data_IF_648913934207
#
_entry.id   IF_648913934207
#
_cell.length_a   1.000
_cell.length_b   1.000
_cell.length_c   1.000
_cell.angle_alpha   90.00
_cell.angle_beta   90.00
_cell.angle_gamma   90.00
#
_symmetry.space_group_name_H-M   'P 1'
#
loop_
_entity.id
_entity.type
_entity.pdbx_description
1 polymer ?
#
# COMPACT_ATOMS: atom_id res chain seq x y z
N UNK A 1 -31.13 -25.98 -4.27
CA UNK A 1 -30.51 -25.59 -5.77
C UNK A 1 -29.11 -24.20 -5.61
N UNK A 2 -28.03 -25.18 -5.16
CA UNK A 2 -26.55 -24.70 -5.15
C UNK A 2 -26.25 -23.40 -4.77
N UNK A 3 -25.81 -22.97 -3.91
CA UNK A 3 -24.92 -21.91 -3.67
C UNK A 3 -23.58 -22.71 -2.40
N UNK A 4 -22.54 -23.66 -3.47
CA UNK A 4 -21.59 -23.81 -3.26
C UNK A 4 -20.86 -23.92 -4.56
N UNK A 5 -20.23 -22.60 -4.81
CA UNK A 5 -18.93 -22.58 -5.91
C UNK A 5 -17.91 -21.48 -6.14
N UNK A 6 -18.52 -20.53 -5.15
CA UNK A 6 -17.67 -19.52 -4.70
C UNK A 6 -16.30 -19.27 -4.31
N UNK A 7 -16.37 -19.97 -3.42
CA UNK A 7 -15.16 -20.40 -3.09
C UNK A 7 -13.74 -21.60 -3.01
N UNK A 8 -14.06 -22.69 -4.02
CA UNK A 8 -13.28 -23.35 -4.88
C UNK A 8 -12.55 -22.50 -5.86
N UNK A 9 -13.14 -21.54 -6.41
CA UNK A 9 -12.90 -21.11 -8.02
C UNK A 9 -11.36 -19.83 -7.17
N UNK A 10 -12.27 -19.22 -6.36
CA UNK A 10 -10.58 -17.80 -6.27
C UNK A 10 -9.34 -19.29 -5.42
N UNK A 11 -9.63 -20.72 -4.75
CA UNK A 11 -8.65 -21.04 -4.21
C UNK A 11 -8.04 -21.87 -5.41
N UNK A 12 -8.46 -21.89 -6.35
CA UNK A 12 -8.05 -22.60 -8.05
C UNK A 12 -6.92 -21.65 -8.70
N UNK A 13 -7.75 -20.35 -8.39
CA UNK A 13 -7.18 -19.10 -9.13
C UNK A 13 -5.37 -18.64 -8.84
N UNK A 14 -5.69 -18.85 -7.12
CA UNK A 14 -4.18 -18.41 -6.49
C UNK A 14 -3.38 -19.66 -6.69
N UNK A 15 -4.34 -20.51 -6.92
CA UNK A 15 -2.54 -22.13 -6.97
C UNK A 15 -2.56 -21.89 -8.38
N UNK A 16 -2.87 -21.00 -9.19
CA UNK A 16 -2.04 -20.72 -10.55
C UNK A 16 -1.28 -19.83 -11.00
N UNK A 17 -1.28 -18.96 -10.26
CA UNK A 17 -0.38 -17.50 -9.99
C UNK A 17 1.11 -17.96 -9.58
N UNK A 18 1.95 -17.77 -11.33
CA UNK A 18 3.31 -18.01 -11.27
C UNK A 18 4.47 -17.03 -10.93
N UNK A 19 5.61 -17.75 -10.72
CA UNK A 19 6.79 -16.42 -10.43
C UNK A 19 6.93 -15.76 -11.41
N UNK A 20 6.93 -14.27 -11.43
CA UNK A 20 6.54 -13.48 -12.35
C UNK A 20 5.80 -12.73 -13.26
N UNK A 21 4.91 -13.28 -12.02
CA UNK A 21 3.33 -13.02 -12.11
C UNK A 21 2.94 -11.76 -11.25
N UNK A 22 2.03 -10.60 -11.61
CA UNK A 22 1.25 -9.99 -10.77
C UNK A 22 -0.40 -9.75 -11.13
N UNK A 23 -1.19 -10.34 -9.95
CA UNK A 23 -2.60 -10.00 -10.74
C UNK A 23 -2.85 -9.42 -9.76
N UNK A 24 -3.74 -8.12 -10.37
CA UNK A 24 -4.96 -7.50 -9.77
C UNK A 24 -6.48 -8.31 -9.87
N UNK A 25 -6.98 -8.33 -8.28
CA UNK A 25 -7.93 -9.17 -8.25
C UNK A 25 -9.29 -8.14 -7.63
N UNK A 26 -10.20 -7.98 -7.62
CA UNK A 26 -11.64 -7.42 -6.78
C UNK A 26 -11.13 -7.72 -5.42
N UNK A 27 -10.69 -7.27 -4.38
CA UNK A 27 -11.14 -7.39 -2.84
C UNK A 27 -12.22 -7.06 -2.21
N UNK A 28 -12.66 -8.02 -0.86
CA UNK A 28 -13.60 -8.08 -0.35
C UNK A 28 -13.49 -7.64 1.63
N UNK A 29 -12.56 -6.36 1.53
CA UNK A 29 -12.02 -6.15 2.73
C UNK A 29 -13.26 -6.16 4.13
N UNK A 30 -12.82 -6.60 5.03
CA UNK A 30 -13.69 -6.15 6.28
C UNK A 30 -14.18 -4.42 6.52
N UNK A 31 -15.39 -4.73 7.47
CA UNK A 31 -15.67 -3.07 7.43
C UNK A 31 -14.86 -2.35 8.22
N UNK A 32 -13.85 -2.92 8.46
CA UNK A 32 -12.54 -2.05 9.58
C UNK A 32 -11.59 -1.96 9.00
N UNK A 33 -11.19 -2.57 7.76
CA UNK A 33 -10.04 -2.03 6.75
C UNK A 33 -10.83 -1.31 6.23
N UNK A 34 -12.03 -1.13 5.07
CA UNK A 34 -12.72 -0.66 4.26
C UNK A 34 -12.81 0.93 4.20
N UNK A 35 -12.09 1.56 3.54
CA UNK A 35 -12.61 2.62 3.50
C UNK A 35 -13.71 3.13 2.57
N UNK A 36 -14.54 3.50 3.81
CA UNK A 36 -15.93 4.29 2.81
C UNK A 36 -16.25 4.36 1.49
N UNK A 37 -17.10 3.95 0.96
CA UNK A 37 -17.12 4.39 -0.99
C UNK A 37 -15.98 3.58 -1.64
N UNK A 38 -15.02 3.30 -1.00
CA UNK A 38 -13.94 2.62 -2.21
C UNK A 38 -13.96 1.28 -2.78
N UNK A 39 -13.64 1.02 -3.52
CA UNK A 39 -13.79 0.13 -4.02
C UNK A 39 -12.26 -1.00 -4.17
N UNK A 40 -12.20 -2.02 -3.20
CA UNK A 40 -11.09 -2.27 -2.78
C UNK A 40 -10.51 -3.65 -3.88
N UNK A 41 -9.23 -3.83 -4.17
CA UNK A 41 -8.94 -4.57 -4.91
C UNK A 41 -7.21 -5.14 -4.15
N UNK A 42 -6.99 -6.27 -4.57
CA UNK A 42 -5.28 -7.26 -4.08
C UNK A 42 -4.39 -6.97 -5.29
N UNK A 43 -3.25 -6.50 -5.21
CA UNK A 43 -2.52 -6.77 -5.90
C UNK A 43 -1.44 -8.02 -5.49
N UNK A 44 -1.17 -8.91 -6.40
CA UNK A 44 -0.73 -10.87 -5.67
C UNK A 44 0.43 -10.75 -6.46
N UNK A 45 1.58 -10.77 -5.77
CA UNK A 45 2.86 -11.66 -6.65
C UNK A 45 2.47 -13.02 -7.00
N UNK A 46 2.92 -13.44 -8.27
CA UNK A 46 2.84 -15.06 -8.31
C UNK A 46 3.80 -15.95 -7.82
N UNK A 47 3.60 -16.92 -7.50
CA UNK A 47 4.88 -18.15 -6.92
C UNK A 47 4.72 -18.00 -5.83
N UNK A 48 4.61 -17.20 -4.94
CA UNK A 48 4.35 -17.12 -3.40
C UNK A 48 2.97 -16.86 -2.58
N UNK A 49 1.78 -17.72 -2.71
CA UNK A 49 1.10 -18.20 -1.90
C UNK A 49 0.96 -17.51 -0.34
N UNK A 50 0.92 -16.13 0.01
CA UNK A 50 0.31 -15.41 0.92
C UNK A 50 1.11 -15.86 2.77
N UNK A 51 2.19 -16.24 2.19
CA UNK A 51 2.88 -17.15 3.71
C UNK A 51 4.27 -16.76 3.64
N UNK A 52 4.49 -16.43 5.27
CA UNK A 52 5.87 -15.80 5.38
C UNK A 52 7.05 -16.10 4.96
N UNK A 53 7.39 -14.96 4.09
CA UNK A 53 8.71 -15.59 3.32
C UNK A 53 10.03 -15.92 4.05
N UNK A 54 10.62 -17.22 3.60
CA UNK A 54 12.14 -17.59 3.62
C UNK A 54 12.73 -16.10 2.97
N UNK A 55 14.34 -16.53 3.69
CA UNK A 55 15.52 -15.49 2.81
C UNK A 55 15.49 -15.53 1.56
N UNK A 56 15.41 -16.90 0.90
CA UNK A 56 15.03 -16.87 -0.42
C UNK A 56 13.66 -16.45 -1.08
N UNK A 57 12.73 -16.53 -0.53
CA UNK A 57 11.48 -15.52 -1.05
C UNK A 57 12.02 -14.65 -0.80
N UNK A 58 12.16 -14.37 0.26
CA UNK A 58 12.52 -12.17 0.31
C UNK A 58 13.27 -11.69 -1.42
N UNK A 59 14.62 -12.28 -1.43
CA UNK A 59 15.51 -11.81 -2.92
C UNK A 59 14.07 -12.18 -4.49
N UNK A 60 12.99 -13.66 -4.34
CA UNK A 60 12.79 -13.14 -5.00
C UNK A 60 11.08 -12.52 -5.57
N UNK A 61 11.39 -11.96 -4.39
CA UNK A 61 10.39 -10.84 -3.98
C UNK A 61 10.56 -9.24 -4.15
N UNK A 62 11.93 -9.02 -4.27
CA UNK A 62 12.42 -7.85 -5.02
C UNK A 62 12.00 -7.34 -5.78
N UNK A 63 11.23 -7.90 -7.01
CA UNK A 63 10.35 -7.32 -7.69
C UNK A 63 9.19 -6.84 -7.65
N UNK A 64 8.82 -7.20 -6.99
CA UNK A 64 7.60 -6.78 -5.97
C UNK A 64 7.45 -5.58 -5.55
N UNK A 65 8.12 -5.71 -4.29
CA UNK A 65 8.54 -4.04 -3.77
C UNK A 65 9.03 -3.05 -4.92
N UNK A 66 9.92 -3.39 -5.96
CA UNK A 66 9.69 -2.61 -6.72
C UNK A 66 9.05 -2.02 -7.90
N UNK A 67 7.84 -3.02 -8.20
CA UNK A 67 6.23 -2.96 -8.49
C UNK A 67 5.54 -1.69 -7.66
N UNK A 68 5.42 -2.03 -6.43
CA UNK A 68 4.95 -1.12 -5.54
C UNK A 68 5.06 0.13 -5.33
N UNK A 69 6.38 0.37 -5.49
CA UNK A 69 7.30 1.74 -5.17
C UNK A 69 7.29 2.78 -6.58
N UNK A 70 7.12 1.80 -7.63
CA UNK A 70 7.05 2.39 -8.89
C UNK A 70 5.59 3.18 -9.30
N UNK A 71 4.86 2.04 -8.61
CA UNK A 71 3.05 2.01 -8.77
C UNK A 71 2.69 3.51 -8.03
N UNK A 72 2.97 3.41 -7.11
CA UNK A 72 2.93 4.75 -5.78
C UNK A 72 3.78 6.11 -6.63
N UNK A 73 4.77 6.11 -6.87
CA UNK A 73 5.15 7.09 -7.89
C UNK A 73 4.71 7.75 -8.54
N UNK A 74 4.57 6.27 -9.50
CA UNK A 74 3.29 7.29 -10.74
C UNK A 74 1.88 7.72 -10.70
N UNK A 75 1.23 6.91 -9.82
CA UNK A 75 -0.39 7.30 -9.41
C UNK A 75 -0.19 8.59 -8.31
N UNK A 76 0.79 8.76 -8.19
CA UNK A 76 0.85 9.86 -6.80
C UNK A 76 1.47 11.23 -7.69
N UNK A 77 1.94 11.17 -9.10
CA UNK A 77 2.55 11.93 -9.72
C UNK A 77 1.53 13.24 -9.66
N UNK A 78 2.28 14.43 -9.36
CA UNK A 78 1.66 15.93 -9.69
C UNK A 78 -0.03 16.13 -8.69
N UNK A 79 0.04 15.05 -7.68
CA UNK A 79 -0.95 15.29 -6.37
C UNK A 79 -0.90 15.39 -5.15
N UNK A 80 -1.65 15.71 -4.15
CA UNK A 80 -1.23 15.65 -3.14
C UNK A 80 -1.12 14.16 -2.33
N UNK A 81 -0.17 14.12 -1.76
CA UNK A 81 -0.12 12.64 -0.71
C UNK A 81 -0.36 12.88 0.94
N UNK A 82 -1.12 12.25 1.44
CA UNK A 82 -0.64 11.81 2.57
C UNK A 82 -0.41 10.18 2.95
N UNK A 83 0.93 10.64 3.83
CA UNK A 83 1.68 9.20 4.09
C UNK A 83 1.53 8.99 5.58
N UNK A 84 1.27 8.03 5.86
CA UNK A 84 0.66 7.36 7.32
C UNK A 84 1.24 5.96 7.81
N UNK A 85 2.23 6.61 8.98
CA UNK A 85 2.95 4.85 9.18
C UNK A 85 2.42 5.16 11.02
N UNK A 86 2.16 4.37 10.85
CA UNK A 86 2.15 3.64 12.42
C UNK A 86 2.95 2.65 12.78
N UNK A 87 3.09 2.70 14.14
CA UNK A 87 3.93 2.16 14.45
C UNK A 87 3.32 1.39 16.34
N UNK A 88 3.21 0.22 15.96
CA UNK A 88 2.52 -0.68 16.87
C UNK A 88 3.77 -1.15 17.80
N UNK A 89 4.85 -1.78 17.63
CA UNK A 89 6.62 -2.01 18.16
C UNK A 89 6.07 -2.13 19.63
N UNK A 90 5.58 -0.67 20.25
CA UNK A 90 5.75 -0.98 21.95
C UNK A 90 7.10 -0.50 22.00
N UNK A 91 8.26 0.51 21.32
CA UNK A 91 9.13 0.60 21.52
C UNK A 91 10.27 -0.97 21.33
N UNK A 92 9.80 -1.77 20.76
CA UNK A 92 10.78 -3.01 21.04
C UNK A 92 11.51 -3.81 19.84
N UNK A 93 10.92 -2.57 18.73
CA UNK A 93 12.15 -2.98 17.45
C UNK A 93 13.32 -1.95 16.99
N UNK A 94 14.52 -2.50 17.86
CA UNK A 94 15.53 -1.44 17.85
C UNK A 94 16.25 -0.84 16.26
N UNK A 95 16.27 -1.88 15.48
CA UNK A 95 16.02 -1.10 14.12
C UNK A 95 15.59 -0.32 13.66
N UNK A 96 13.89 0.11 13.72
CA UNK A 96 12.81 0.79 13.55
C UNK A 96 13.48 2.65 14.78
N UNK A 97 13.47 2.16 15.50
CA UNK A 97 14.03 2.93 16.80
C UNK A 97 15.48 3.81 16.28
N UNK A 98 15.89 3.37 16.04
CA UNK A 98 17.27 3.99 15.36
C UNK A 98 17.19 4.50 14.02
N UNK A 99 15.89 3.87 13.00
CA UNK A 99 15.85 4.61 11.79
C UNK A 99 14.96 5.82 11.66
N UNK A 100 13.53 5.68 12.73
CA UNK A 100 12.51 5.88 12.67
C UNK A 100 12.89 8.17 12.61
N UNK A 101 13.55 8.42 13.78
CA UNK A 101 14.02 9.84 14.15
C UNK A 101 14.25 10.19 12.52
N UNK A 102 15.48 9.89 12.15
CA UNK A 102 15.80 10.36 10.43
C UNK A 102 14.72 10.46 9.61
N UNK A 103 14.17 9.47 9.24
CA UNK A 103 12.66 9.40 8.15
C UNK A 103 11.74 10.28 9.03
N UNK A 104 11.54 10.27 10.23
CA UNK A 104 10.61 11.65 10.55
C UNK A 104 11.03 12.83 10.35
N UNK A 105 12.18 13.10 10.47
CA UNK A 105 13.12 14.46 10.12
C UNK A 105 13.19 14.70 9.02
N UNK A 106 13.09 13.33 7.90
CA UNK A 106 13.09 14.28 6.68
C UNK A 106 11.85 14.29 5.85
N UNK A 107 10.91 13.62 6.77
CA UNK A 107 9.47 14.06 6.70
C UNK A 107 8.77 15.18 6.88
N UNK A 108 8.88 15.42 7.97
CA UNK A 108 8.45 16.98 8.67
C UNK A 108 9.33 17.80 7.79
N UNK A 109 10.25 17.92 7.08
CA UNK A 109 10.99 18.90 6.31
C UNK A 109 10.31 19.55 5.40
N UNK A 110 9.48 18.67 4.64
CA UNK A 110 9.17 18.76 3.43
C UNK A 110 7.38 18.23 3.25
N UNK A 111 7.01 18.67 4.50
CA UNK A 111 5.54 17.56 4.64
C UNK A 111 4.58 19.39 4.55
N UNK A 112 3.92 19.99 4.41
CA UNK A 112 2.91 20.67 4.70
C UNK A 112 2.35 20.87 6.02
N UNK A 113 2.16 19.67 6.47
CA UNK A 113 1.43 19.09 7.50
C UNK A 113 1.41 18.14 8.14
N UNK A 114 1.53 18.24 9.92
CA UNK A 114 1.72 16.90 10.17
C UNK A 114 0.81 16.46 11.42
N UNK A 115 0.63 15.31 11.97
CA UNK A 115 -0.52 15.26 13.18
C UNK A 115 0.83 13.76 13.80
N UNK A 116 0.34 13.75 15.05
CA UNK A 116 0.38 12.47 15.80
C UNK A 116 -0.62 12.22 16.49
N UNK A 117 -1.22 10.70 16.38
CA UNK A 117 -1.95 10.22 17.23
C UNK A 117 -1.80 8.88 18.11
N UNK A 118 -1.99 9.30 19.43
CA UNK A 118 -2.43 7.63 19.81
C UNK A 118 -3.49 6.70 19.48
N UNK A 119 -3.08 5.84 19.37
CA UNK A 119 -3.96 4.56 18.60
C UNK A 119 -3.16 3.54 19.15
N UNK A 120 -4.81 3.22 20.26
CA UNK A 120 -4.61 2.09 21.44
C UNK A 120 -3.13 1.51 21.92
N UNK A 121 -2.18 0.85 21.68
CA UNK A 121 -1.07 0.76 21.90
C UNK A 121 0.31 1.27 21.37
N UNK A 122 -0.28 1.59 20.50
CA UNK A 122 0.49 2.53 19.29
C UNK A 122 0.62 3.59 18.87
N UNK A 123 1.39 4.55 17.77
CA UNK A 123 1.46 5.85 17.02
C UNK A 123 1.09 5.84 16.15
N UNK A 124 0.49 6.80 15.48
CA UNK A 124 0.10 7.03 14.27
C UNK A 124 0.73 8.49 13.66
N UNK A 125 1.28 8.89 12.76
CA UNK A 125 2.05 9.84 12.39
C UNK A 125 1.50 10.15 10.79
N UNK A 126 1.36 11.15 10.62
CA UNK A 126 0.39 11.23 9.46
C UNK A 126 1.06 12.72 8.68
N UNK A 127 1.16 12.76 8.00
CA UNK A 127 1.85 13.67 7.05
C UNK A 127 1.46 13.96 5.34
N UNK A 128 1.51 15.29 5.54
CA UNK A 128 0.52 15.42 4.29
C UNK A 128 1.70 16.98 3.52
N UNK A 129 1.45 16.37 2.46
CA UNK A 129 2.49 17.09 1.22
C UNK A 129 1.64 17.19 0.24
N UNK A 130 2.24 17.90 -0.64
CA UNK A 130 1.37 19.01 -1.98
C UNK A 130 1.84 17.60 -3.02
N UNK A 131 3.25 17.52 -3.13
CA UNK A 131 4.03 15.69 -3.45
C UNK A 131 4.31 15.40 -3.11
N UNK A 132 4.29 13.83 -3.39
CA UNK A 132 5.32 12.52 -2.93
C UNK A 132 6.96 13.15 -3.04
N UNK A 133 7.21 13.15 -1.85
CA UNK A 133 8.91 13.81 -2.08
C UNK A 133 9.74 12.85 -2.27
N UNK A 134 10.93 13.04 -3.06
CA UNK A 134 11.44 12.43 -3.84
C UNK A 134 12.66 11.36 -2.57
N UNK A 135 12.73 10.24 -2.87
CA UNK A 135 13.06 8.88 -1.86
C UNK A 135 12.50 8.90 -0.39
N UNK A 136 11.42 9.91 -0.21
CA UNK A 136 10.98 9.72 1.30
C UNK A 136 10.52 8.44 1.41
N UNK A 137 9.42 8.34 0.36
CA UNK A 137 8.60 6.95 0.12
C UNK A 137 9.21 5.85 -0.11
N UNK A 138 10.72 5.65 -0.67
CA UNK A 138 11.25 4.85 -1.09
C UNK A 138 11.81 4.43 0.22
N UNK A 139 12.41 5.86 1.17
CA UNK A 139 13.54 5.27 2.33
C UNK A 139 12.72 4.80 3.52
N UNK A 140 11.34 5.22 4.03
CA UNK A 140 10.21 4.76 4.37
C UNK A 140 9.86 3.46 4.35
N UNK A 141 9.31 3.04 2.73
CA UNK A 141 9.19 1.58 2.44
C UNK A 141 10.18 0.51 2.35
N UNK A 142 11.47 1.04 2.59
CA UNK A 142 12.51 0.19 2.57
C UNK A 142 12.74 -0.57 3.84
N UNK A 143 13.10 0.53 4.55
CA UNK A 143 12.76 0.41 6.06
C UNK A 143 11.78 -0.56 6.40
N UNK A 144 10.34 -0.28 6.73
CA UNK A 144 9.96 -0.91 7.08
C UNK A 144 9.46 -2.44 6.46
N UNK A 145 9.37 -2.46 4.80
CA UNK A 145 9.31 -4.07 4.24
C UNK A 145 10.29 -4.62 4.09
N UNK A 146 11.57 -3.98 4.12
CA UNK A 146 12.32 -4.94 3.74
C UNK A 146 13.78 -4.93 4.74
N UNK A 147 14.04 -3.70 5.29
CA UNK A 147 14.65 -3.77 6.33
C UNK A 147 14.43 -4.78 8.13
N UNK A 148 12.62 -4.34 8.46
CA UNK A 148 12.05 -4.83 9.50
C UNK A 148 10.42 -4.83 8.80
N UNK A 149 10.85 -6.19 8.69
CA UNK A 149 9.10 -6.82 7.39
C UNK A 149 8.43 -7.37 8.05
N UNK A 150 8.40 -7.58 9.62
CA UNK A 150 8.26 -7.95 10.43
C UNK A 150 7.25 -7.46 11.50
N UNK A 151 8.25 -6.64 11.98
CA UNK A 151 8.04 -5.34 12.89
C UNK A 151 6.74 -4.84 12.69
N UNK A 152 5.79 -4.62 14.30
CA UNK A 152 4.45 -4.34 13.94
C UNK A 152 4.29 -2.32 13.78
N UNK A 153 5.05 -2.07 12.33
CA UNK A 153 5.15 -0.27 11.67
C UNK A 153 4.20 -0.82 10.85
N UNK A 154 3.91 0.38 10.13
CA UNK A 154 2.66 -0.36 8.82
C UNK A 154 2.93 1.45 7.68
N UNK A 155 3.10 1.24 6.79
CA UNK A 155 3.06 2.80 6.00
C UNK A 155 1.89 2.25 4.71
N UNK A 156 1.27 3.45 4.53
CA UNK A 156 -0.47 3.65 3.82
C UNK A 156 0.00 5.15 2.96
N UNK A 157 0.00 4.99 1.81
CA UNK A 157 -0.12 6.19 0.89
C UNK A 157 -1.51 6.59 0.56
N UNK A 158 -1.91 7.37 0.76
CA UNK A 158 -2.81 8.35 0.37
C UNK A 158 -2.79 9.37 -0.56
N UNK A 159 -3.22 8.98 -2.03
CA UNK A 159 -3.55 9.93 -2.96
C UNK A 159 -4.57 10.95 -2.79
N UNK A 160 -4.59 12.30 -3.12
CA UNK A 160 -5.63 12.78 -2.40
C UNK A 160 -6.26 13.55 -3.82
N UNK A 161 -7.59 13.77 -4.03
CA UNK A 161 -7.48 15.27 -4.91
C UNK A 161 -6.86 16.22 -4.82
N UNK A 162 -6.77 17.28 -6.11
CA UNK A 162 -6.08 18.57 -6.03
C UNK A 162 -5.90 19.08 -4.89
N UNK A 163 -7.54 19.40 -4.74
CA UNK A 163 -8.42 20.93 -3.84
C UNK A 163 -8.24 20.07 -2.42
N UNK A 164 -7.65 19.66 -1.63
CA UNK A 164 -7.19 19.53 -0.42
C UNK A 164 -6.73 20.72 0.85
N UNK A 165 -7.78 20.16 1.83
CA UNK A 165 -7.47 21.45 2.99
C UNK A 165 -6.24 21.61 3.10
N UNK A 166 -5.61 22.87 4.00
CA UNK A 166 -4.39 22.95 4.80
C UNK A 166 -3.96 22.35 5.42
N UNK A 167 -4.71 21.63 6.23
CA UNK A 167 -4.65 20.88 7.57
C UNK A 167 -5.97 20.16 7.99
N UNK A 168 -6.02 18.81 8.29
CA UNK A 168 -7.17 18.00 8.53
C UNK A 168 -7.85 18.17 9.88
N UNK A 169 -8.62 18.31 10.26
CA UNK A 169 -9.41 18.40 11.73
C UNK A 169 -9.88 17.26 11.98
N UNK A 170 -10.43 16.67 13.33
CA UNK A 170 -11.17 15.83 13.40
C UNK A 170 -12.73 15.63 12.53
N UNK A 171 -13.12 16.51 11.89
CA UNK A 171 -14.11 16.26 11.21
C UNK A 171 -14.17 15.82 9.72
N UNK A 172 -13.38 16.71 8.96
CA UNK A 172 -12.57 16.57 7.65
C UNK A 172 -11.78 15.66 7.37
N UNK A 173 -12.11 14.20 7.45
CA UNK A 173 -11.79 13.29 7.23
C UNK A 173 -10.61 13.11 5.87
N UNK A 174 -9.02 12.62 6.17
CA UNK A 174 -8.28 12.01 5.17
C UNK A 174 -9.72 10.88 4.19
N UNK A 175 -10.31 10.36 4.56
CA UNK A 175 -10.53 9.38 4.11
C UNK A 175 -11.75 9.56 2.76
N UNK A 176 -12.23 10.89 3.33
CA UNK A 176 -13.11 11.71 2.35
C UNK A 176 -12.61 12.37 1.10
N UNK A 177 -11.21 13.07 1.70
CA UNK A 177 -10.29 13.61 0.22
C UNK A 177 -9.64 12.13 -0.27
N UNK A 178 -9.09 11.11 0.16
CA UNK A 178 -8.80 10.47 -0.47
C UNK A 178 -9.10 9.63 -2.29
N UNK A 179 -8.33 9.22 -3.15
CA UNK A 179 -9.17 8.83 -4.32
C UNK A 179 -8.34 7.96 -5.01
N UNK A 180 -7.51 7.61 -4.02
CA UNK A 180 -6.40 5.97 -4.00
C UNK A 180 -5.80 6.03 -2.35
N UNK A 181 -5.74 5.18 -1.92
CA UNK A 181 -5.19 4.04 -0.56
C UNK A 181 -4.25 3.02 -1.18
N UNK A 182 -3.05 3.18 -0.97
CA UNK A 182 -2.18 2.03 -1.34
C UNK A 182 -1.22 1.68 0.18
N UNK A 183 -1.14 0.27 0.29
CA UNK A 183 -0.49 -0.11 1.40
C UNK A 183 0.26 -1.55 1.01
N UNK A 184 1.20 -2.13 1.35
CA UNK A 184 1.47 -3.48 1.69
C UNK A 184 1.13 -4.12 2.92
N UNK A 185 0.02 -5.22 2.70
CA UNK A 185 -0.12 -6.19 4.04
C UNK A 185 0.79 -6.45 4.69
N UNK A 186 0.71 -5.94 6.21
CA UNK A 186 2.21 -6.68 7.01
C UNK A 186 1.90 -8.57 7.36
N UNK A 187 1.17 -9.02 7.13
CA UNK A 187 0.85 -10.12 7.24
C UNK A 187 1.39 -11.03 6.07
N UNK A 188 0.69 -10.35 5.15
CA UNK A 188 1.28 -10.91 4.01
C UNK A 188 1.17 -10.28 2.85
N UNK A 189 2.67 -10.47 1.46
CA UNK A 189 3.10 -9.77 0.59
C UNK A 189 1.81 -9.86 -0.36
N UNK A 190 1.35 -8.40 0.07
CA UNK A 190 -0.11 -8.52 -0.66
C UNK A 190 -0.53 -6.76 -1.09
N UNK A 191 -0.36 -6.21 -2.10
CA UNK A 191 -0.69 -4.97 -2.53
C UNK A 191 -2.12 -4.54 -1.93
N UNK A 192 -2.74 -4.27 -0.96
CA UNK A 192 -3.69 -3.33 -0.51
C UNK A 192 -4.00 -2.23 -1.32
N UNK A 193 -5.24 -2.09 -2.31
CA UNK A 193 -5.49 -0.98 -2.95
C UNK A 193 -7.32 -0.90 -2.74
N UNK A 194 -7.59 0.27 -3.01
CA UNK A 194 -8.61 1.19 -2.36
C UNK A 194 -8.60 2.48 -3.35
N UNK A 195 -9.86 2.37 -4.07
CA UNK A 195 -9.86 3.09 -5.29
C UNK A 195 -11.29 3.91 -5.01
N UNK A 196 -11.24 5.38 -5.17
CA UNK A 196 -12.71 6.00 -4.68
C UNK A 196 -13.05 5.94 -6.50
N UNK A 197 -14.27 6.30 -6.31
CA UNK A 197 -15.53 6.26 -7.56
C UNK A 197 -14.89 7.42 -8.82
N UNK A 198 -14.12 8.45 -8.59
CA UNK A 198 -13.81 9.50 -9.23
C UNK A 198 -11.87 9.01 -9.50
N UNK A 199 -11.88 7.90 -9.06
CA UNK A 199 -10.12 8.05 -9.43
C UNK A 199 -10.13 7.26 -10.58
N UNK A 200 -8.90 7.52 -11.80
CA UNK A 200 -9.48 6.87 -13.14
C UNK A 200 -8.30 5.35 -12.90
N UNK A 201 -9.35 4.40 -12.77
CA UNK A 201 -8.71 2.62 -12.64
C UNK A 201 -7.55 2.45 -13.77
N UNK A 202 -7.83 3.48 -15.01
CA UNK A 202 -6.80 2.65 -15.90
C UNK A 202 -5.53 3.58 -16.20
N UNK A 203 -5.60 4.84 -15.04
CA UNK A 203 -4.14 4.89 -14.71
C UNK A 203 -3.65 3.95 -13.95
N UNK A 204 -4.11 3.67 -12.59
CA UNK A 204 -3.75 2.63 -11.50
C UNK A 204 -3.27 1.64 -12.55
N UNK A 205 -4.19 0.96 -13.48
CA UNK A 205 -3.56 -0.74 -14.11
C UNK A 205 -2.18 -0.32 -15.17
N UNK A 206 -2.47 0.91 -15.38
CA UNK A 206 -1.53 1.32 -16.78
C UNK A 206 0.06 1.63 -15.55
N UNK A 207 0.03 2.17 -14.79
CA UNK A 207 1.41 2.09 -13.58
C UNK A 207 1.81 0.72 -13.27
N UNK A 208 0.62 -0.01 -12.69
CA UNK A 208 1.10 -1.37 -12.28
C UNK A 208 1.74 -2.02 -13.26
N UNK A 209 1.11 -2.13 -14.80
CA UNK A 209 1.36 -2.66 -16.13
C UNK A 209 2.66 -2.59 -16.18
N UNK A 210 2.99 -1.34 -16.36
CA UNK A 210 4.59 -0.50 -16.83
C UNK A 210 5.34 -0.86 -15.83
N UNK A 211 5.47 -0.70 -14.59
CA UNK A 211 6.03 -1.10 -13.15
C UNK A 211 6.07 -2.80 -13.39
N UNK A 212 5.77 -3.53 -14.03
CA UNK A 212 5.92 -5.20 -14.12
C UNK A 212 6.87 -5.36 -15.15
N UNK A 213 6.27 -4.74 -16.26
CA UNK A 213 7.26 -4.92 -17.61
C UNK A 213 8.81 -4.62 -17.33
N UNK A 214 8.93 -3.25 -16.41
CA UNK A 214 10.31 -2.90 -16.07
C UNK A 214 11.05 -3.94 -15.15
N UNK A 215 10.16 -4.21 -14.29
CA UNK A 215 10.91 -5.81 -13.41
C UNK A 215 10.60 -6.99 -14.37
N UNK A 216 10.48 -6.82 -15.66
CA UNK A 216 10.19 -8.60 -16.17
C UNK A 216 9.21 -9.66 -16.05
N UNK A 217 8.14 -8.56 -15.20
CA UNK A 217 7.00 -9.59 -14.79
C UNK A 217 5.55 -9.09 -15.77
N UNK A 218 4.60 -10.31 -15.51
CA UNK A 218 3.43 -10.32 -16.16
C UNK A 218 2.10 -9.86 -15.56
N UNK A 219 1.45 -8.20 -15.83
CA UNK A 219 0.64 -7.92 -15.34
C UNK A 219 -0.85 -8.72 -15.78
N UNK A 220 -1.54 -8.83 -15.00
CA UNK A 220 -3.04 -9.50 -15.57
C UNK A 220 -3.75 -8.49 -14.30
N UNK A 221 -4.65 -7.96 -15.36
CA UNK A 221 -6.09 -7.56 -14.23
C UNK A 221 -7.14 -8.67 -14.78
N UNK A 222 -7.55 -8.44 -13.51
CA UNK A 222 -8.87 -9.80 -13.23
C UNK A 222 -9.97 -8.93 -12.06
N UNK A 223 -10.01 -7.52 -12.33
CA UNK A 223 -10.85 -6.70 -11.66
C UNK A 223 -11.86 -6.70 -12.51
N UNK A 224 -11.88 -6.37 -13.80
CA UNK A 224 -13.20 -6.71 -14.55
C UNK A 224 -14.33 -8.20 -14.58
N UNK A 225 -15.46 -8.51 -13.60
CA UNK A 225 -16.20 -9.37 -13.94
C UNK A 225 -16.71 -9.53 -15.22
N UNK A 226 -15.72 -10.95 -15.69
CA UNK A 226 -16.63 -11.47 -16.67
C UNK A 226 -18.17 -11.67 -16.52
#
# INVERSE_FOLDING_TARGET
MVFRKRKERTDRSLNELRLGEFWLMPGEFRAEEATAGMTGSYGLPGGYGALAASAEQEEALRPFHAIVQRTVEEVSAGLPVVLTVSDYTGHTCALWEARSPELRQMALEQCRWFKEEEVGKGERHIFLFDRLPKGLYTSLYQCIHTEIPWADVYLNCSVLKKEVPLHFDEGSTLEKSALLNLHVDWGHLVLIIQTAPDFPIKKLTKALADACEMEGWIFSDHTKRS
#
